data_IF_474859493859
#
_entry.id   IF_474859493859
#
_cell.length_a   1.000
_cell.length_b   1.000
_cell.length_c   1.000
_cell.angle_alpha   90.00
_cell.angle_beta   90.00
_cell.angle_gamma   90.00
#
_symmetry.space_group_name_H-M   'P 1'
#
loop_
_entity.id
_entity.type
_entity.pdbx_description
1 polymer ?
#
# COMPACT_ATOMS: atom_id res chain seq x y z
N UNK A 1 63.39 40.73 -44.14
CA UNK A 1 63.15 40.86 -42.85
C UNK A 1 61.46 40.87 -42.50
N UNK A 2 61.23 40.19 -41.05
CA UNK A 2 60.83 39.33 -41.30
C UNK A 2 59.51 38.22 -40.24
N UNK A 3 59.46 37.03 -40.18
CA UNK A 3 59.16 36.55 -39.10
C UNK A 3 57.18 36.06 -39.14
N UNK A 4 57.42 34.65 -39.09
CA UNK A 4 55.71 33.68 -38.83
C UNK A 4 54.84 34.47 -37.66
N UNK A 5 53.38 34.56 -37.94
CA UNK A 5 52.63 34.06 -36.60
C UNK A 5 51.42 33.44 -36.70
N UNK A 6 51.60 31.96 -36.68
CA UNK A 6 50.29 31.11 -36.44
C UNK A 6 49.05 31.56 -35.32
N UNK A 7 48.09 31.23 -36.36
CA UNK A 7 46.79 31.85 -35.37
C UNK A 7 45.06 30.90 -35.63
N UNK A 8 45.00 29.92 -34.21
CA UNK A 8 44.16 29.46 -34.69
C UNK A 8 42.70 29.69 -35.35
N UNK A 9 42.18 28.80 -35.94
CA UNK A 9 40.51 28.88 -35.96
C UNK A 9 39.44 28.39 -34.97
N UNK A 10 38.16 29.43 -34.46
CA UNK A 10 37.68 29.11 -32.94
C UNK A 10 36.75 27.96 -33.73
N UNK A 11 36.47 26.85 -33.03
CA UNK A 11 35.11 25.56 -33.28
C UNK A 11 34.53 26.24 -32.55
N UNK A 12 32.99 26.17 -33.95
CA UNK A 12 31.99 26.43 -33.35
C UNK A 12 31.06 25.37 -32.66
N UNK A 13 31.00 25.74 -31.28
CA UNK A 13 30.41 24.29 -30.42
C UNK A 13 28.44 24.35 -30.70
N UNK A 14 28.02 23.35 -31.28
CA UNK A 14 26.76 22.73 -31.57
C UNK A 14 26.00 22.56 -30.13
N UNK A 15 25.36 23.58 -29.71
CA UNK A 15 24.53 23.40 -28.21
C UNK A 15 23.56 22.66 -28.45
N UNK A 16 23.33 21.17 -28.43
CA UNK A 16 22.24 20.42 -28.68
C UNK A 16 21.46 20.49 -27.34
N UNK A 17 19.96 22.18 -27.34
CA UNK A 17 19.10 21.23 -26.37
C UNK A 17 18.11 20.38 -26.21
N UNK A 18 18.53 19.49 -25.48
CA UNK A 18 17.60 18.40 -25.56
C UNK A 18 16.11 18.98 -25.00
N UNK A 19 15.50 19.18 -25.83
CA UNK A 19 14.04 19.90 -25.04
C UNK A 19 13.31 18.66 -24.84
N UNK A 20 12.82 17.94 -23.26
CA UNK A 20 12.70 17.30 -22.47
C UNK A 20 10.93 17.57 -22.96
N UNK A 21 10.12 16.77 -23.29
CA UNK A 21 9.01 16.80 -23.86
C UNK A 21 8.89 16.35 -22.62
N UNK A 22 8.28 17.06 -21.42
CA UNK A 22 7.12 16.26 -20.34
C UNK A 22 6.29 15.96 -20.77
N UNK A 23 5.42 14.18 -21.09
CA UNK A 23 4.72 14.16 -21.70
C UNK A 23 3.57 14.49 -20.41
N UNK A 24 2.60 15.14 -20.79
CA UNK A 24 1.53 15.33 -19.54
C UNK A 24 1.21 14.47 -18.50
N UNK A 25 0.83 14.55 -17.33
CA UNK A 25 0.55 13.50 -16.23
C UNK A 25 -1.10 13.36 -17.36
N UNK A 26 -1.19 11.98 -16.89
CA UNK A 26 -2.43 11.33 -17.37
C UNK A 26 -3.56 11.46 -16.64
N UNK A 27 -4.10 12.50 -16.12
CA UNK A 27 -5.17 12.75 -15.32
C UNK A 27 -6.15 11.20 -15.00
N UNK A 28 -6.66 10.83 -13.92
CA UNK A 28 -7.51 9.40 -14.14
C UNK A 28 -8.45 10.32 -14.33
N UNK A 29 -9.35 9.53 -15.57
CA UNK A 29 -10.54 10.04 -16.06
C UNK A 29 -11.60 9.99 -14.70
N UNK A 30 -12.41 10.51 -14.32
CA UNK A 30 -13.66 10.25 -13.69
C UNK A 30 -15.37 10.21 -14.53
N UNK A 31 -15.81 9.43 -13.97
CA UNK A 31 -17.43 9.09 -14.91
C UNK A 31 -18.33 9.29 -13.49
N UNK A 32 -19.32 10.51 -13.60
CA UNK A 32 -20.06 10.78 -12.28
C UNK A 32 -21.56 10.50 -12.99
N UNK A 33 -22.17 10.02 -12.58
CA UNK A 33 -23.52 10.00 -12.90
C UNK A 33 -24.35 10.32 -11.43
N UNK A 34 -24.84 11.77 -11.63
CA UNK A 34 -25.53 12.86 -10.58
C UNK A 34 -27.12 12.19 -10.20
N UNK A 35 -27.65 11.51 -11.25
CA UNK A 35 -28.89 11.17 -11.02
C UNK A 35 -29.67 12.80 -11.33
N UNK A 36 -29.17 13.97 -11.90
CA UNK A 36 -30.06 15.05 -12.22
C UNK A 36 -30.67 14.97 -13.61
N UNK A 37 -30.73 13.77 -14.13
CA UNK A 37 -31.17 13.76 -15.56
C UNK A 37 -32.55 12.36 -15.87
N UNK A 38 -32.88 12.15 -16.44
CA UNK A 38 -34.18 11.71 -16.92
C UNK A 38 -35.51 11.88 -15.62
N UNK A 39 -36.60 10.90 -15.70
CA UNK A 39 -37.37 10.72 -14.80
C UNK A 39 -37.96 9.20 -14.76
N UNK A 40 -38.20 8.68 -13.45
CA UNK A 40 -39.19 7.57 -12.92
C UNK A 40 -39.43 8.08 -11.54
N UNK A 41 -40.91 8.03 -11.76
CA UNK A 41 -41.36 8.83 -10.69
C UNK A 41 -42.08 7.33 -9.79
N UNK A 42 -41.97 6.69 -9.88
CA UNK A 42 -42.66 4.76 -9.25
C UNK A 42 -41.57 4.17 -9.28
N UNK A 43 -41.70 3.20 -8.30
CA UNK A 43 -40.22 2.35 -7.49
C UNK A 43 -39.92 0.69 -8.66
N UNK A 44 -41.39 0.02 -9.28
CA UNK A 44 -41.10 -0.86 -10.12
C UNK A 44 -39.87 -0.88 -11.09
N UNK A 45 -39.29 -2.02 -10.88
CA UNK A 45 -37.98 -2.15 -12.18
C UNK A 45 -38.54 -1.83 -13.65
N UNK A 46 -37.49 -0.49 -14.04
CA UNK A 46 -37.61 0.01 -15.64
C UNK A 46 -35.99 0.19 -15.83
N UNK A 47 -35.74 0.55 -16.93
CA UNK A 47 -34.66 1.25 -17.76
C UNK A 47 -34.91 2.78 -17.20
N UNK A 48 -33.77 3.32 -17.46
CA UNK A 48 -34.26 4.86 -16.81
C UNK A 48 -32.81 5.58 -17.59
N UNK A 49 -32.78 6.19 -18.97
CA UNK A 49 -31.38 6.87 -19.65
C UNK A 49 -31.31 7.94 -18.71
N UNK A 50 -30.27 8.26 -18.48
CA UNK A 50 -29.40 9.39 -17.39
C UNK A 50 -27.89 9.72 -18.32
N UNK A 51 -27.22 10.75 -17.46
CA UNK A 51 -26.01 11.36 -17.93
C UNK A 51 -25.06 10.30 -18.74
N UNK A 52 -24.64 9.60 -17.77
CA UNK A 52 -23.62 8.47 -18.29
C UNK A 52 -24.29 7.10 -19.18
N UNK A 53 -25.45 7.10 -18.95
CA UNK A 53 -26.29 5.92 -19.75
C UNK A 53 -27.70 5.29 -19.47
N UNK A 54 -27.90 4.36 -19.87
CA UNK A 54 -29.11 3.82 -19.02
C UNK A 54 -28.54 3.02 -17.69
N UNK A 55 -29.68 3.10 -17.29
CA UNK A 55 -29.64 2.22 -15.77
C UNK A 55 -30.91 1.70 -15.52
N UNK A 56 -30.89 0.49 -15.01
CA UNK A 56 -32.40 -0.05 -14.52
C UNK A 56 -32.49 -0.14 -12.85
N UNK A 57 -33.64 0.92 -12.49
CA UNK A 57 -34.04 1.45 -11.40
C UNK A 57 -34.96 0.04 -10.61
N UNK A 58 -34.79 -0.56 -9.88
CA UNK A 58 -35.87 -2.05 -9.13
C UNK A 58 -35.97 -1.56 -7.59
N UNK A 59 -37.34 -1.67 -7.18
CA UNK A 59 -37.61 -0.94 -5.80
C UNK A 59 -37.16 0.34 -6.11
N UNK A 60 -36.78 1.00 -6.75
CA UNK A 60 -36.00 2.58 -6.46
C UNK A 60 -36.62 3.47 -7.92
N UNK A 61 -36.41 4.83 -7.23
CA UNK A 61 -37.27 6.05 -8.28
C UNK A 61 -35.93 7.17 -8.14
N UNK A 62 -36.15 7.88 -9.20
CA UNK A 62 -35.73 9.39 -9.48
C UNK A 62 -36.24 10.71 -8.05
N UNK A 63 -35.98 11.09 -7.19
CA UNK A 63 -36.98 11.57 -5.72
C UNK A 63 -36.58 12.90 -6.07
N UNK A 64 -37.65 13.54 -6.24
CA UNK A 64 -37.54 15.28 -5.58
C UNK A 64 -38.31 15.68 -4.40
N UNK A 65 -38.84 14.42 -3.57
CA UNK A 65 -39.44 15.29 -2.68
C UNK A 65 -38.76 15.86 -1.72
N UNK A 66 -39.31 16.78 -0.69
CA UNK A 66 -38.44 17.72 0.14
C UNK A 66 -37.72 17.25 0.81
N UNK A 67 -38.17 15.89 1.58
CA UNK A 67 -37.15 14.71 2.22
C UNK A 67 -36.33 14.08 1.53
N UNK A 68 -36.01 13.96 0.39
CA UNK A 68 -35.31 13.19 -0.57
C UNK A 68 -33.90 14.27 -0.62
N UNK A 69 -32.77 13.79 0.14
CA UNK A 69 -31.59 14.43 0.52
C UNK A 69 -30.50 14.44 -0.99
N UNK A 70 -30.23 15.49 -1.62
CA UNK A 70 -29.61 15.31 -2.96
C UNK A 70 -28.52 16.57 -3.18
N UNK A 71 -27.82 16.67 -3.76
CA UNK A 71 -26.59 17.49 -4.11
C UNK A 71 -27.69 18.35 -5.39
N UNK A 72 -28.13 17.83 -6.29
CA UNK A 72 -28.85 18.59 -6.98
C UNK A 72 -29.95 18.83 -7.63
N UNK A 73 -31.10 18.24 -8.26
CA UNK A 73 -32.28 18.69 -8.89
C UNK A 73 -33.22 17.13 -8.34
N UNK A 74 -32.08 15.95 -8.35
CA UNK A 74 -33.32 14.98 -7.46
C UNK A 74 -32.21 14.01 -7.06
N UNK A 75 -32.69 12.72 -6.48
CA UNK A 75 -31.46 12.07 -6.14
C UNK A 75 -31.93 10.30 -6.74
N UNK A 76 -31.54 9.43 -6.36
CA UNK A 76 -31.94 8.41 -6.33
C UNK A 76 -32.52 7.80 -5.26
N UNK A 77 -33.46 7.08 -4.49
CA UNK A 77 -34.06 7.01 -3.69
C UNK A 77 -35.21 5.32 -3.85
N UNK A 78 -34.47 4.19 -2.97
CA UNK A 78 -34.68 3.42 -2.61
C UNK A 78 -35.28 2.76 -1.34
N UNK A 79 -36.58 1.71 -2.20
CA UNK A 79 -36.93 1.08 -0.61
C UNK A 79 -36.70 -0.66 -0.86
N UNK A 80 -37.43 -0.70 0.36
CA UNK A 80 -36.90 -3.13 0.40
C UNK A 80 -35.86 -3.30 -0.09
N UNK A 81 -35.35 -3.81 -0.77
CA UNK A 81 -33.96 -4.12 -1.23
C UNK A 81 -33.96 -3.66 -2.27
N UNK A 82 -34.06 -2.78 -2.75
CA UNK A 82 -33.77 -2.18 -4.41
C UNK A 82 -32.64 -1.94 -5.38
N UNK A 83 -32.58 -1.77 -5.83
CA UNK A 83 -30.91 -1.96 -6.48
C UNK A 83 -31.26 -0.80 -7.61
N UNK A 84 -29.69 -0.08 -8.35
CA UNK A 84 -29.78 0.79 -9.36
C UNK A 84 -28.65 -0.32 -9.98
N UNK A 85 -29.14 -0.46 -11.28
CA UNK A 85 -27.90 -1.57 -12.52
C UNK A 85 -27.71 -0.58 -13.80
N UNK A 86 -26.14 -0.64 -13.88
CA UNK A 86 -25.55 -0.11 -14.86
C UNK A 86 -26.01 -1.08 -16.11
N UNK A 87 -26.61 -0.06 -17.12
CA UNK A 87 -27.17 -1.11 -18.07
C UNK A 87 -26.09 -1.22 -19.22
N UNK A 88 -24.92 -0.29 -18.65
CA UNK A 88 -23.65 -0.40 -19.66
C UNK A 88 -22.25 -1.12 -19.03
N UNK A 89 -21.58 -0.76 -19.83
CA UNK A 89 -19.95 -1.04 -19.12
C UNK A 89 -19.23 -0.04 -19.32
N UNK A 90 -18.72 0.63 -18.31
CA UNK A 90 -17.31 1.78 -18.72
C UNK A 90 -16.40 0.73 -18.94
N UNK A 91 -15.72 1.39 -19.91
CA UNK A 91 -14.90 0.45 -20.55
C UNK A 91 -13.16 0.67 -19.96
N UNK A 92 -12.74 1.27 -19.60
CA UNK A 92 -11.36 1.62 -18.50
C UNK A 92 -11.67 1.42 -17.05
N UNK A 93 -12.55 0.46 -16.31
CA UNK A 93 -12.23 -0.35 -15.51
C UNK A 93 -12.63 0.43 -14.33
N UNK A 94 -12.32 0.61 -13.00
CA UNK A 94 -12.56 1.48 -11.82
C UNK A 94 -11.22 1.33 -10.69
N UNK A 95 -10.46 2.25 -10.30
CA UNK A 95 -9.71 2.24 -9.68
C UNK A 95 -10.70 2.51 -8.20
N UNK A 96 -11.55 3.52 -8.26
CA UNK A 96 -12.03 3.96 -6.70
C UNK A 96 -13.89 4.01 -7.49
N UNK A 97 -14.37 4.05 -6.41
CA UNK A 97 -15.99 4.28 -7.06
C UNK A 97 -16.60 5.18 -5.72
N UNK A 98 -17.01 6.01 -5.47
CA UNK A 98 -17.89 6.94 -4.54
C UNK A 98 -19.02 7.04 -4.80
N UNK A 99 -20.07 7.34 -3.78
CA UNK A 99 -21.44 7.51 -3.57
C UNK A 99 -21.47 8.07 -2.22
N UNK A 100 -22.30 9.11 -2.87
CA UNK A 100 -23.28 9.98 -1.69
C UNK A 100 -24.34 8.96 -1.05
N UNK A 101 -24.70 9.49 -0.17
CA UNK A 101 -25.98 8.54 0.43
C UNK A 101 -26.41 9.03 2.19
N UNK A 102 -27.44 9.45 2.22
CA UNK A 102 -28.43 9.41 3.73
C UNK A 102 -29.67 8.87 3.56
N UNK A 103 -30.07 8.40 4.97
CA UNK A 103 -31.18 7.97 4.84
C UNK A 103 -32.10 8.93 4.65
N UNK A 104 -33.31 8.44 3.98
CA UNK A 104 -34.43 9.05 3.92
C UNK A 104 -35.15 10.17 4.65
N UNK A 105 -35.52 11.20 4.43
CA UNK A 105 -35.89 12.15 5.23
C UNK A 105 -35.63 12.09 6.89
N UNK A 106 -36.41 11.25 7.52
CA UNK A 106 -35.84 10.72 8.70
C UNK A 106 -37.02 9.22 9.14
N UNK A 107 -36.68 8.65 8.01
CA UNK A 107 -36.87 7.37 8.03
C UNK A 107 -35.46 6.99 8.58
N UNK A 108 -35.62 5.49 9.37
CA UNK A 108 -34.60 4.28 9.66
C UNK A 108 -33.58 4.00 9.36
N UNK A 109 -32.73 3.73 9.67
CA UNK A 109 -31.08 3.63 9.02
C UNK A 109 -31.34 2.37 8.21
N UNK A 110 -30.74 2.86 6.83
CA UNK A 110 -30.41 2.01 6.03
C UNK A 110 -29.11 1.37 5.24
N UNK A 111 -28.90 0.55 5.03
CA UNK A 111 -27.37 0.27 4.47
C UNK A 111 -27.29 -0.76 2.58
N UNK A 112 -26.08 -0.66 2.44
CA UNK A 112 -25.98 -0.83 1.02
C UNK A 112 -24.61 -0.97 0.91
N UNK A 113 -24.44 -1.82 -0.48
CA UNK A 113 -23.15 -2.45 -0.69
C UNK A 113 -23.13 -2.21 -2.28
N UNK A 114 -22.32 -2.05 -2.42
CA UNK A 114 -21.39 -1.45 -4.39
C UNK A 114 -20.91 -3.17 -4.51
N UNK A 115 -21.48 -3.41 -6.00
CA UNK A 115 -21.26 -4.76 -6.93
C UNK A 115 -20.88 -4.08 -8.16
N UNK A 116 -20.22 -5.27 -8.71
CA UNK A 116 -19.07 -4.64 -9.87
C UNK A 116 -19.30 -6.26 -10.63
N UNK A 117 -19.71 -6.24 -11.98
CA UNK A 117 -19.66 -7.11 -12.89
C UNK A 117 -18.26 -6.75 -14.13
N UNK A 118 -17.38 -7.85 -14.14
CA UNK A 118 -16.38 -7.56 -15.33
C UNK A 118 -17.10 -8.08 -16.58
N UNK A 119 -16.99 -6.84 -17.59
CA UNK A 119 -17.24 -7.57 -19.34
C UNK A 119 -17.05 -8.68 -19.25
N UNK A 120 -18.07 -9.16 -19.78
CA UNK A 120 -17.85 -10.98 -20.50
C UNK A 120 -18.32 -12.31 -19.60
N UNK A 121 -18.06 -11.89 -17.92
CA UNK A 121 -18.54 -12.26 -17.02
C UNK A 121 -19.93 -12.00 -16.30
N UNK A 122 -20.84 -13.25 -15.68
CA UNK A 122 -21.93 -13.47 -15.56
C UNK A 122 -22.17 -13.20 -14.26
N UNK A 123 -21.01 -13.18 -13.53
CA UNK A 123 -20.65 -12.71 -11.93
C UNK A 123 -20.28 -11.61 -11.51
N UNK A 124 -21.45 -11.24 -10.40
CA UNK A 124 -21.23 -9.99 -9.80
C UNK A 124 -20.57 -9.88 -8.50
N UNK A 125 -19.60 -9.26 -8.59
CA UNK A 125 -18.17 -9.30 -7.10
C UNK A 125 -18.60 -7.87 -6.14
N UNK A 126 -18.88 -8.04 -4.91
CA UNK A 126 -19.12 -7.22 -4.09
C UNK A 126 -17.73 -6.25 -3.98
N UNK A 127 -17.84 -5.06 -4.02
CA UNK A 127 -16.65 -3.86 -3.50
C UNK A 127 -16.36 -3.81 -2.28
N UNK A 128 -15.44 -3.81 -1.27
CA UNK A 128 -15.81 -3.38 0.12
C UNK A 128 -16.47 -3.80 1.31
N UNK A 129 -16.97 -3.02 2.26
CA UNK A 129 -17.75 -3.62 3.32
C UNK A 129 -19.07 -2.68 2.75
N UNK A 130 -20.34 -3.52 3.73
CA UNK A 130 -21.60 -3.13 3.32
C UNK A 130 -21.60 -1.68 4.20
N UNK A 131 -22.25 -0.67 3.73
CA UNK A 131 -22.34 1.35 4.16
C UNK A 131 -23.59 1.37 4.95
N UNK A 132 -23.60 1.92 6.02
CA UNK A 132 -25.21 2.10 6.90
C UNK A 132 -24.86 3.26 6.50
N UNK A 133 -26.16 4.18 5.98
CA UNK A 133 -26.52 5.74 5.94
C UNK A 133 -27.28 5.47 7.22
N UNK A 134 -26.58 6.32 8.35
CA UNK A 134 -27.16 6.42 9.75
C UNK A 134 -27.29 8.04 9.94
N UNK A 135 -27.00 9.23 8.65
CA UNK A 135 -27.57 10.46 9.02
C UNK A 135 -28.07 10.81 7.73
N UNK A 136 -28.67 12.06 8.40
CA UNK A 136 -30.31 12.67 7.56
C UNK A 136 -29.40 13.76 6.53
N UNK A 137 -28.27 13.62 5.95
CA UNK A 137 -27.31 14.73 4.98
C UNK A 137 -26.45 13.77 4.52
N UNK A 138 -26.11 14.33 3.36
CA UNK A 138 -25.48 13.09 2.27
C UNK A 138 -23.99 13.32 2.80
N UNK A 139 -23.73 12.23 3.16
CA UNK A 139 -21.90 11.40 3.27
C UNK A 139 -21.81 10.78 2.11
N UNK A 140 -20.35 10.84 1.54
CA UNK A 140 -19.65 10.31 0.55
C UNK A 140 -19.06 8.83 1.36
N UNK A 141 -19.55 7.82 0.42
CA UNK A 141 -18.34 6.24 1.02
C UNK A 141 -18.00 6.61 -0.48
N UNK A 142 -16.66 5.80 0.10
CA UNK A 142 -15.83 5.27 -1.21
C UNK A 142 -15.06 3.73 -0.72
N UNK A 143 -15.58 3.29 -2.50
CA UNK A 143 -14.76 1.62 -2.37
C UNK A 143 -14.00 1.54 -3.35
N UNK A 144 -12.83 0.94 -2.59
CA UNK A 144 -12.01 0.54 -3.45
C UNK A 144 -12.33 -0.88 -4.52
N UNK A 145 -11.76 -0.35 -5.65
CA UNK A 145 -12.21 -1.34 -6.51
C UNK A 145 -10.91 -1.73 -7.42
N UNK A 146 -9.95 -1.45 -7.65
CA UNK A 146 -8.71 -1.80 -8.53
C UNK A 146 -8.92 -2.52 -9.45
N UNK A 147 -9.86 -2.94 -10.44
CA UNK A 147 -10.03 -4.10 -11.46
C UNK A 147 -10.05 -3.00 -12.55
N UNK A 148 -9.19 -3.69 -13.41
CA UNK A 148 -9.11 -2.96 -14.89
C UNK A 148 -10.08 -3.39 -16.41
N UNK A 149 -10.28 -2.66 -17.23
CA UNK A 149 -11.28 -3.12 -18.29
C UNK A 149 -12.50 -3.25 -18.19
N UNK A 150 -13.63 -3.58 -19.08
CA UNK A 150 -15.00 -3.21 -19.08
C UNK A 150 -15.69 -3.52 -17.61
N UNK A 151 -16.10 -2.62 -16.71
CA UNK A 151 -16.36 -2.73 -15.69
C UNK A 151 -18.41 -2.24 -15.84
N UNK A 152 -19.25 -2.77 -15.23
CA UNK A 152 -20.58 -2.14 -14.98
C UNK A 152 -20.50 -2.38 -13.52
N UNK A 153 -21.59 -1.56 -12.58
CA UNK A 153 -21.68 -1.53 -11.55
C UNK A 153 -23.22 -1.62 -10.91
N UNK A 154 -23.57 -1.97 -9.47
CA UNK A 154 -24.92 -2.26 -9.37
C UNK A 154 -24.69 -1.70 -7.53
N UNK A 155 -25.58 -0.94 -6.79
CA UNK A 155 -25.89 -0.48 -6.02
C UNK A 155 -26.92 -1.52 -5.57
N UNK A 156 -27.15 -2.27 -3.84
CA UNK A 156 -28.05 -3.33 -3.71
C UNK A 156 -28.29 -2.48 -2.44
N UNK A 157 -29.26 -1.78 -1.73
CA UNK A 157 -30.07 -2.07 -0.67
C UNK A 157 -30.44 -2.96 -0.52
N UNK A 158 -29.13 -3.52 1.07
CA UNK A 158 -29.31 -5.01 2.19
C UNK A 158 -30.47 -4.66 2.83
N UNK A 159 -30.89 -3.36 3.61
CA UNK A 159 -31.69 -3.13 4.36
C UNK A 159 -32.80 -3.70 4.10
N UNK A 160 -33.88 -4.39 4.69
CA UNK A 160 -35.15 -4.92 4.12
C UNK A 160 -36.04 -3.93 4.43
N UNK A 161 -37.28 -3.63 4.21
CA UNK A 161 -38.62 -2.98 4.92
C UNK A 161 -38.84 -1.91 4.10
N UNK A 162 -39.75 -0.79 4.72
CA UNK A 162 -39.64 0.17 3.92
C UNK A 162 -38.95 1.72 4.36
N UNK A 163 -37.98 1.20 5.27
CA UNK A 163 -37.02 2.65 4.79
C UNK A 163 -36.17 2.75 4.05
N UNK A 164 -36.36 4.21 3.51
CA UNK A 164 -35.93 4.30 2.71
C UNK A 164 -34.10 5.32 2.39
N UNK A 165 -33.61 4.99 1.10
CA UNK A 165 -32.19 5.59 1.23
C UNK A 165 -32.25 6.20 -0.24
N UNK A 166 -31.78 7.37 0.02
CA UNK A 166 -31.19 7.95 -0.99
C UNK A 166 -29.62 7.80 -1.24
N UNK A 167 -28.93 8.16 -3.01
CA UNK A 167 -28.09 7.85 -3.02
C UNK A 167 -27.59 8.64 -4.27
N UNK A 168 -26.36 9.46 -4.46
CA UNK A 168 -26.55 10.17 -5.47
C UNK A 168 -25.10 10.30 -5.54
N UNK A 169 -24.85 10.99 -6.80
CA UNK A 169 -22.94 11.89 -7.50
C UNK A 169 -22.41 10.00 -7.23
N UNK A 170 -22.23 9.08 -7.76
CA UNK A 170 -22.12 8.27 -8.27
C UNK A 170 -21.22 8.39 -8.90
N UNK A 171 -19.41 8.64 -8.54
CA UNK A 171 -18.65 8.62 -9.53
C UNK A 171 -17.24 7.25 -9.33
N UNK A 172 -17.09 7.03 -10.80
CA UNK A 172 -15.80 6.00 -10.94
C UNK A 172 -14.78 6.92 -11.13
N UNK A 173 -13.40 6.79 -10.79
CA UNK A 173 -12.35 6.86 -10.96
C UNK A 173 -11.70 5.90 -11.94
N UNK A 174 -11.71 5.93 -13.12
CA UNK A 174 -11.09 5.01 -14.02
C UNK A 174 -9.94 4.21 -13.71
N UNK A 175 -9.51 2.80 -13.85
CA UNK A 175 -8.48 2.31 -13.81
C UNK A 175 -7.59 2.58 -14.44
N UNK A 176 -6.75 3.03 -13.90
CA UNK A 176 -5.34 3.22 -14.39
C UNK A 176 -4.30 2.43 -14.44
N UNK A 177 -3.49 2.49 -14.97
CA UNK A 177 -2.40 1.15 -15.47
C UNK A 177 -0.93 2.59 -14.89
N UNK A 178 -1.61 3.34 -14.51
CA UNK A 178 -0.31 4.32 -14.18
C UNK A 178 -0.19 4.29 -13.00
N UNK A 179 0.89 3.70 -11.87
CA UNK A 179 1.82 3.84 -10.80
C UNK A 179 0.81 4.92 -10.13
N UNK A 180 0.91 4.19 -8.75
CA UNK A 180 0.19 5.37 -7.71
C UNK A 180 1.07 6.62 -7.94
N UNK A 181 0.03 7.72 -7.40
CA UNK A 181 0.44 8.70 -7.98
C UNK A 181 2.12 9.51 -7.74
N UNK A 182 2.98 9.44 -8.73
CA UNK A 182 4.54 9.23 -8.63
C UNK A 182 4.71 10.27 -6.99
N UNK A 183 5.01 9.50 -6.17
CA UNK A 183 5.54 9.66 -5.01
C UNK A 183 5.16 11.53 -4.72
N UNK A 184 4.94 12.31 -4.58
CA UNK A 184 5.24 13.45 -3.98
C UNK A 184 7.10 13.54 -3.58
N UNK A 185 8.03 13.94 -3.85
CA UNK A 185 9.54 13.49 -3.51
C UNK A 185 9.58 14.17 -1.68
N UNK A 186 9.40 13.18 -1.16
CA UNK A 186 9.23 13.12 0.55
C UNK A 186 7.83 12.90 1.00
N UNK A 187 6.84 11.89 0.36
CA UNK A 187 6.17 11.82 1.02
C UNK A 187 5.17 10.27 0.20
N UNK A 188 4.76 9.93 1.16
CA UNK A 188 4.59 8.26 0.85
C UNK A 188 5.16 7.45 0.08
N UNK A 189 6.51 7.88 0.25
CA UNK A 189 7.68 6.76 -0.28
C UNK A 189 7.99 6.11 0.84
N UNK A 190 8.75 4.92 -0.41
CA UNK A 190 9.86 4.04 1.01
C UNK A 190 10.64 4.47 2.17
N UNK A 191 11.32 5.67 1.47
CA UNK A 191 12.29 6.17 2.16
C UNK A 191 12.22 7.73 3.11
N UNK A 192 10.73 8.07 3.05
CA UNK A 192 10.13 8.87 3.42
C UNK A 192 10.80 9.27 4.55
N UNK A 193 11.25 8.26 5.82
CA UNK A 193 11.50 8.53 7.21
C UNK A 193 13.52 8.27 6.93
N UNK A 194 13.48 8.46 5.62
CA UNK A 194 15.30 8.81 5.42
C UNK A 194 15.83 7.55 5.19
N UNK A 195 17.13 8.07 4.84
CA UNK A 195 17.95 6.42 4.11
C UNK A 195 18.80 5.91 5.38
N UNK A 196 18.94 4.84 6.19
CA UNK A 196 19.41 4.47 7.47
C UNK A 196 21.08 4.66 7.30
N UNK A 197 21.29 4.09 6.46
CA UNK A 197 23.30 3.70 6.22
C UNK A 197 23.51 4.93 5.06
N UNK A 198 23.15 5.54 4.27
CA UNK A 198 23.17 6.74 3.59
C UNK A 198 23.70 5.73 2.00
N UNK A 199 22.88 4.27 1.99
CA UNK A 199 22.88 3.71 0.89
C UNK A 199 22.63 4.15 -0.26
N UNK A 200 24.24 3.65 -1.40
CA UNK A 200 23.76 4.66 -2.75
C UNK A 200 23.67 3.18 -3.64
N UNK A 201 23.08 3.83 -5.08
CA UNK A 201 23.47 2.62 -6.18
C UNK A 201 24.90 2.61 -6.86
N UNK A 202 25.56 2.59 -6.37
CA UNK A 202 27.18 2.98 -6.03
C UNK A 202 28.08 1.18 -6.44
N UNK A 203 28.29 0.60 -6.90
CA UNK A 203 29.22 -0.58 -7.05
C UNK A 203 30.49 -0.57 -6.39
N UNK A 204 31.03 0.62 -5.70
CA UNK A 204 32.04 0.94 -4.81
C UNK A 204 31.27 0.51 -3.71
N UNK A 205 29.98 0.61 -3.34
CA UNK A 205 29.38 0.46 -2.38
C UNK A 205 28.99 -1.14 -2.14
N UNK A 206 29.42 -1.75 -1.93
CA UNK A 206 29.08 -3.46 -2.25
C UNK A 206 28.04 -4.29 -1.26
N UNK A 207 28.32 -3.46 0.00
CA UNK A 207 27.97 -4.00 1.28
C UNK A 207 27.03 -2.83 1.97
N UNK A 208 26.53 -1.76 1.27
CA UNK A 208 25.69 -1.32 1.58
C UNK A 208 24.70 -0.53 0.18
N UNK A 209 24.70 -1.33 -0.55
CA UNK A 209 24.13 -1.08 -2.27
C UNK A 209 22.47 -0.53 -2.42
N UNK A 210 22.04 0.33 -2.68
CA UNK A 210 20.72 0.65 -2.49
C UNK A 210 19.69 0.39 -3.81
N UNK A 211 19.02 -0.60 -3.54
CA UNK A 211 18.13 -0.83 -4.34
C UNK A 211 16.54 -0.49 -4.28
N UNK A 212 16.01 0.42 -5.03
CA UNK A 212 14.81 0.75 -4.96
C UNK A 212 13.92 -0.14 -5.93
N UNK A 213 12.82 -0.36 -5.38
CA UNK A 213 11.89 -1.29 -6.16
C UNK A 213 10.54 -0.45 -6.07
N UNK A 214 9.61 -0.79 -7.09
CA UNK A 214 7.95 0.39 -6.47
C UNK A 214 7.38 -0.34 -4.95
N UNK A 215 7.71 -1.74 -4.66
CA UNK A 215 7.07 -1.89 -3.58
C UNK A 215 8.25 -1.80 -2.07
N UNK A 216 9.03 -1.20 -2.34
CA UNK A 216 10.24 -1.19 -1.48
C UNK A 216 11.06 -0.70 -1.53
N UNK A 217 12.30 -0.35 -0.72
CA UNK A 217 13.75 -0.06 -0.99
C UNK A 217 14.71 -0.82 0.29
N UNK A 218 15.70 -1.06 0.06
CA UNK A 218 16.39 -1.97 0.76
C UNK A 218 17.99 -0.79 0.42
N UNK A 219 18.89 -1.39 1.57
CA UNK A 219 20.61 -1.65 1.31
C UNK A 219 20.79 -2.95 1.14
N UNK A 220 21.29 -3.74 -0.26
CA UNK A 220 21.68 -4.77 0.45
C UNK A 220 22.79 -5.11 0.75
N UNK A 221 23.71 -5.69 1.46
CA UNK A 221 24.84 -6.21 1.84
C UNK A 221 25.74 -8.07 1.16
N UNK A 222 26.22 -7.91 0.23
CA UNK A 222 26.48 -8.37 -0.80
C UNK A 222 27.23 -9.89 -0.33
N UNK A 223 27.95 -9.39 0.41
CA UNK A 223 28.77 -10.61 0.77
C UNK A 223 28.30 -11.49 2.38
N UNK A 224 27.08 -10.51 2.59
CA UNK A 224 25.73 -11.63 3.51
C UNK A 224 25.03 -12.31 2.88
N UNK A 225 24.51 -12.01 1.56
CA UNK A 225 23.39 -12.56 0.66
C UNK A 225 22.40 -12.13 1.44
N UNK A 226 22.23 -11.14 2.17
CA UNK A 226 21.00 -10.51 2.58
C UNK A 226 20.97 -8.98 2.78
N UNK A 227 19.64 -8.45 2.93
CA UNK A 227 19.91 -6.85 3.43
C UNK A 227 20.30 -6.44 4.48
N UNK A 228 20.67 -5.28 4.28
CA UNK A 228 21.11 -4.41 6.23
C UNK A 228 19.86 -3.96 6.89
N UNK A 229 18.81 -3.50 5.81
CA UNK A 229 17.80 -3.05 6.16
C UNK A 229 16.52 -3.27 4.92
N UNK A 230 15.24 -3.19 5.13
CA UNK A 230 13.97 -2.69 4.06
C UNK A 230 13.30 -2.07 4.44
N UNK A 231 12.87 -0.79 3.99
CA UNK A 231 12.09 0.29 4.14
C UNK A 231 10.97 0.09 3.64
N UNK A 232 9.63 0.39 3.75
CA UNK A 232 8.50 0.41 2.75
C UNK A 232 7.28 1.45 3.67
N UNK A 233 6.48 1.71 2.77
CA UNK A 233 5.84 2.14 3.22
C UNK A 233 4.04 1.43 3.14
N UNK A 234 2.86 1.57 3.85
CA UNK A 234 2.20 0.92 4.01
C UNK A 234 0.76 1.89 4.37
N UNK A 235 0.01 1.31 3.82
CA UNK A 235 -1.37 2.12 3.48
C UNK A 235 -2.40 1.72 2.66
N UNK A 236 -3.39 1.51 2.67
CA UNK A 236 -4.53 1.32 1.88
C UNK A 236 -4.34 0.89 0.37
N UNK A 237 -3.33 1.65 -0.22
CA UNK A 237 -2.70 1.79 -1.62
C UNK A 237 -2.07 0.14 -1.82
N UNK A 238 -1.95 -0.40 -0.66
CA UNK A 238 -0.76 -1.13 -0.82
C UNK A 238 -1.77 -2.38 -0.99
N UNK A 239 -2.79 -2.36 -0.04
CA UNK A 239 -4.01 -4.03 0.23
C UNK A 239 -4.71 -3.95 -1.49
N UNK A 240 -5.04 -5.55 -1.20
CA UNK A 240 -5.79 -5.50 -2.27
C UNK A 240 -6.68 -6.88 -2.00
N UNK A 241 -6.90 -7.27 -3.29
CA UNK A 241 -7.31 -9.00 -3.03
C UNK A 241 -6.59 -10.08 -3.89
N UNK A 242 -5.07 -9.55 -4.62
CA UNK A 242 -3.83 -10.44 -5.05
C UNK A 242 -3.82 -11.86 -4.27
N UNK A 243 -3.84 -13.24 -4.44
CA UNK A 243 -3.17 -14.02 -3.79
C UNK A 243 -1.78 -13.95 -3.46
N UNK A 244 -1.31 -14.82 -2.19
CA UNK A 244 -0.15 -14.90 -2.57
C UNK A 244 0.48 -15.68 -3.13
N UNK A 245 2.05 -15.32 -4.12
CA UNK A 245 2.68 -16.03 -5.22
C UNK A 245 3.45 -17.07 -4.64
N UNK A 246 4.11 -16.93 -3.40
CA UNK A 246 5.11 -17.80 -3.10
C UNK A 246 6.23 -18.34 -4.17
N UNK A 247 6.55 -17.42 -4.91
CA UNK A 247 7.49 -17.47 -5.82
C UNK A 247 8.84 -17.05 -5.79
N UNK A 248 9.05 -17.85 -4.28
CA UNK A 248 10.81 -17.17 -4.50
C UNK A 248 11.51 -17.26 -5.26
N UNK A 249 12.62 -16.35 -5.48
CA UNK A 249 13.22 -16.69 -7.10
C UNK A 249 14.78 -15.09 -6.38
N UNK A 250 15.44 -15.76 -7.42
CA UNK A 250 16.57 -14.76 -6.98
C UNK A 250 16.38 -13.61 -7.55
N UNK A 251 16.98 -12.56 -7.12
CA UNK A 251 16.78 -10.87 -8.24
C UNK A 251 17.74 -10.68 -9.27
N UNK A 252 17.00 -10.33 -10.60
CA UNK A 252 17.40 -10.56 -11.38
C UNK A 252 18.21 -9.43 -11.78
N UNK A 253 17.54 -7.87 -10.76
CA UNK A 253 18.34 -6.49 -11.01
C UNK A 253 19.89 -6.80 -9.84
N UNK A 254 20.32 -7.67 -9.20
CA UNK A 254 21.95 -7.49 -8.70
C UNK A 254 22.66 -7.61 -9.73
N UNK A 255 23.64 -6.67 -9.55
CA UNK A 255 24.57 -5.97 -10.31
C UNK A 255 25.39 -7.94 -10.88
N UNK A 256 25.81 -7.69 -11.90
CA UNK A 256 26.53 -8.96 -12.95
C UNK A 256 27.74 -9.33 -12.13
N UNK A 257 27.45 -11.12 -11.82
CA UNK A 257 28.95 -11.11 -10.85
C UNK A 257 28.59 -11.47 -9.52
N UNK A 258 27.49 -11.03 -9.12
CA UNK A 258 27.16 -11.39 -7.35
C UNK A 258 26.30 -12.51 -7.32
N UNK A 259 26.47 -13.18 -5.89
CA UNK A 259 25.72 -14.18 -5.59
C UNK A 259 24.18 -13.68 -5.73
N UNK A 260 23.58 -14.45 -6.56
CA UNK A 260 22.12 -14.17 -6.34
C UNK A 260 21.33 -15.89 -5.25
N UNK A 261 21.31 -14.66 -4.53
CA UNK A 261 20.57 -15.99 -3.31
C UNK A 261 19.21 -16.62 -4.22
N UNK A 262 19.36 -17.96 -4.08
CA UNK A 262 18.23 -18.78 -4.62
C UNK A 262 17.01 -19.00 -3.71
N UNK A 263 16.29 -19.82 -4.48
CA UNK A 263 15.21 -20.49 -2.97
C UNK A 263 15.81 -21.80 -2.50
N UNK A 264 16.70 -22.13 -3.25
CA UNK A 264 17.48 -23.44 -2.73
C UNK A 264 18.49 -23.32 -1.74
N UNK A 265 19.04 -22.25 -1.75
CA UNK A 265 20.02 -21.49 -0.65
C UNK A 265 19.71 -22.16 0.92
N UNK A 266 17.93 -21.86 0.83
CA UNK A 266 17.66 -22.17 2.40
C UNK A 266 16.96 -23.76 2.89
N UNK A 267 17.34 -24.64 1.64
CA UNK A 267 17.00 -26.13 1.75
C UNK A 267 17.14 -26.76 2.76
N UNK A 268 16.84 -27.32 3.77
CA UNK A 268 17.56 -28.40 4.89
C UNK A 268 18.03 -27.62 5.88
N UNK A 269 18.03 -26.46 5.96
CA UNK A 269 18.77 -25.45 6.74
C UNK A 269 17.78 -24.95 8.32
N UNK A 270 16.99 -25.75 8.58
CA UNK A 270 15.85 -25.30 9.78
C UNK A 270 15.63 -23.62 9.95
N UNK A 271 15.79 -23.15 8.75
CA UNK A 271 15.02 -21.70 9.06
C UNK A 271 14.40 -21.21 7.51
N UNK A 272 13.04 -20.40 8.17
CA UNK A 272 12.55 -20.15 7.23
C UNK A 272 12.80 -18.82 5.85
N UNK A 273 12.50 -18.96 5.05
CA UNK A 273 12.70 -18.14 4.34
C UNK A 273 12.10 -16.66 4.74
N UNK A 274 12.49 -15.88 5.82
CA UNK A 274 12.07 -14.81 6.15
C UNK A 274 11.71 -13.23 5.36
N UNK A 275 10.62 -12.99 5.55
CA UNK A 275 10.33 -11.29 4.79
C UNK A 275 10.48 -10.74 5.64
N UNK A 276 11.47 -9.36 4.71
CA UNK A 276 11.41 -8.13 5.42
C UNK A 276 10.07 -7.30 5.23
N UNK A 277 10.05 -7.11 3.98
CA UNK A 277 8.47 -6.68 3.41
C UNK A 277 7.96 -7.57 3.30
N UNK A 278 6.84 -8.09 3.91
CA UNK A 278 6.32 -9.04 4.27
C UNK A 278 4.85 -9.29 2.94
N UNK A 279 4.26 -10.31 2.56
CA UNK A 279 3.51 -10.45 1.16
C UNK A 279 2.06 -10.08 1.63
N UNK A 280 1.89 -10.22 2.88
CA UNK A 280 0.40 -9.68 3.56
C UNK A 280 0.29 -7.99 2.83
N UNK A 281 1.43 -7.19 2.81
CA UNK A 281 1.24 -5.36 3.21
C UNK A 281 1.49 -5.51 1.43
N UNK A 282 1.54 -6.25 0.50
CA UNK A 282 1.20 -6.06 -0.48
C UNK A 282 0.77 -6.89 -1.45
N UNK A 283 -0.68 -6.38 -1.67
CA UNK A 283 -1.69 -7.39 -2.11
C UNK A 283 -2.44 -6.54 -3.37
N UNK A 284 -2.04 -5.64 -3.41
CA UNK A 284 -2.53 -4.42 -4.79
C UNK A 284 -2.79 -5.37 -5.60
N UNK A 285 -1.73 -5.51 -6.37
CA UNK A 285 -1.52 -6.37 -7.77
C UNK A 285 -0.67 -7.63 -7.31
N UNK A 286 -0.92 -9.13 -8.46
CA UNK A 286 -0.09 -9.95 -8.58
C UNK A 286 1.61 -9.92 -8.66
N UNK A 287 1.67 -8.51 -9.39
CA UNK A 287 3.61 -8.33 -9.49
C UNK A 287 3.68 -7.86 -7.79
N UNK A 288 3.04 -6.88 -7.31
CA UNK A 288 2.91 -6.07 -5.64
C UNK A 288 3.53 -7.32 -4.88
N UNK A 289 2.45 -8.36 -4.74
CA UNK A 289 2.96 -9.44 -3.83
C UNK A 289 3.93 -10.27 -4.72
N UNK A 290 3.99 -10.77 -5.81
CA UNK A 290 5.51 -11.46 -6.18
C UNK A 290 6.63 -10.69 -5.87
N UNK A 291 6.57 -9.58 -6.11
CA UNK A 291 8.04 -8.91 -5.85
C UNK A 291 8.77 -9.04 -4.33
N UNK A 292 7.37 -9.26 -3.10
CA UNK A 292 7.71 -9.30 -2.03
C UNK A 292 8.60 -10.78 -1.60
N UNK A 293 8.58 -11.67 -2.97
CA UNK A 293 9.59 -13.31 -3.00
C UNK A 293 10.77 -13.28 -3.66
N UNK A 294 11.36 -12.00 -4.12
CA UNK A 294 12.52 -11.92 -4.29
C UNK A 294 13.72 -12.06 -3.03
N UNK A 295 15.04 -12.88 -3.62
CA UNK A 295 15.54 -13.45 -2.49
C UNK A 295 16.36 -11.91 -1.72
N UNK A 296 16.18 -11.01 -2.17
CA UNK A 296 17.14 -9.64 -1.96
C UNK A 296 16.38 -9.13 -0.44
N UNK A 297 15.02 -9.99 -0.42
CA UNK A 297 14.31 -9.16 0.68
C UNK A 297 14.06 -10.19 2.33
N UNK A 298 14.82 -11.56 1.41
CA UNK A 298 14.85 -12.37 2.82
C UNK A 298 16.08 -12.53 3.74
N UNK A 299 15.69 -12.94 4.67
CA UNK A 299 16.69 -13.23 6.03
C UNK A 299 16.45 -14.71 6.31
N UNK A 300 17.23 -15.10 6.83
CA UNK A 300 17.55 -17.23 7.42
C UNK A 300 16.82 -16.41 8.92
N UNK A 301 15.04 -16.90 8.76
CA UNK A 301 14.68 -16.24 10.53
C UNK A 301 13.90 -18.00 10.92
N UNK A 302 14.24 -18.12 12.24
CA UNK A 302 13.67 -18.79 12.87
C UNK A 302 12.66 -19.05 13.12
N UNK A 303 11.65 -19.96 12.87
CA UNK A 303 10.62 -20.42 12.63
C UNK A 303 9.78 -19.98 13.59
N UNK A 304 9.54 -19.79 14.77
CA UNK A 304 9.34 -19.93 16.49
C UNK A 304 9.07 -18.01 16.17
N UNK A 305 10.35 -17.52 15.55
CA UNK A 305 10.47 -16.21 15.43
C UNK A 305 9.28 -15.72 14.50
N UNK A 306 9.42 -15.97 12.93
CA UNK A 306 8.98 -15.95 11.74
C UNK A 306 7.23 -16.03 11.95
N UNK A 307 7.17 -16.92 12.25
CA UNK A 307 5.38 -17.64 11.80
C UNK A 307 4.82 -17.03 13.01
N UNK A 308 5.32 -16.89 14.12
CA UNK A 308 4.25 -16.00 15.39
C UNK A 308 5.01 -15.21 16.01
N UNK A 309 5.71 -14.86 16.87
CA UNK A 309 6.28 -13.64 17.65
C UNK A 309 5.78 -12.50 16.11
N UNK A 310 6.81 -12.63 15.22
CA UNK A 310 7.19 -11.40 13.68
C UNK A 310 5.82 -11.39 12.98
N UNK A 311 4.60 -12.61 12.56
CA UNK A 311 3.67 -12.84 12.20
C UNK A 311 2.47 -11.65 12.95
N UNK A 312 2.80 -12.26 14.40
CA UNK A 312 1.77 -11.37 15.07
C UNK A 312 1.88 -9.58 15.24
N UNK A 313 3.06 -8.97 15.17
CA UNK A 313 3.56 -7.74 14.97
C UNK A 313 2.96 -7.49 13.31
N UNK A 314 3.56 -7.67 12.19
CA UNK A 314 3.09 -7.69 11.31
C UNK A 314 1.40 -7.75 11.21
N UNK A 315 0.30 -8.42 11.72
CA UNK A 315 -0.78 -8.42 11.66
C UNK A 315 -1.14 -7.05 12.55
N UNK A 316 -0.70 -6.77 13.34
CA UNK A 316 -1.00 -5.77 14.39
C UNK A 316 -0.84 -4.25 13.47
N UNK A 317 0.45 -4.24 13.06
CA UNK A 317 0.35 -3.26 11.86
C UNK A 317 -0.37 -3.05 10.58
N UNK A 318 -1.17 -3.86 10.16
CA UNK A 318 -2.42 -3.88 9.11
C UNK A 318 -3.24 -2.97 9.90
N UNK A 319 -3.60 -4.19 11.15
CA UNK A 319 -4.75 -3.93 11.95
C UNK A 319 -4.89 -2.28 12.03
N UNK A 320 -3.73 -1.83 12.87
CA UNK A 320 -3.47 -0.15 12.57
C UNK A 320 -3.90 0.51 11.38
N UNK A 321 -3.42 -0.17 10.33
CA UNK A 321 -3.84 0.65 8.59
C UNK A 321 -5.44 0.46 8.39
N UNK A 322 -6.08 -0.55 8.93
CA UNK A 322 -7.82 -0.63 9.15
C UNK A 322 -8.06 0.56 9.93
N UNK A 323 -7.71 1.11 11.10
CA UNK A 323 -8.00 1.65 11.97
C UNK A 323 -7.78 2.94 11.07
N UNK A 324 -7.89 3.35 10.32
CA UNK A 324 -7.02 4.54 9.28
C UNK A 324 -5.47 5.59 9.41
N UNK A 325 -5.05 4.40 9.74
CA UNK A 325 -3.56 4.64 10.11
C UNK A 325 -2.47 4.48 8.83
N UNK A 326 -1.53 5.25 8.65
CA UNK A 326 -0.75 4.69 7.37
C UNK A 326 0.81 4.40 8.24
N UNK A 327 1.60 4.01 7.57
CA UNK A 327 3.00 3.44 9.24
C UNK A 327 4.12 3.24 7.57
N UNK A 328 5.15 3.90 8.11
CA UNK A 328 6.52 3.84 7.80
C UNK A 328 7.30 2.70 8.56
N UNK A 329 7.65 1.86 7.82
CA UNK A 329 8.39 0.50 8.21
C UNK A 329 9.58 0.06 8.29
N UNK A 330 10.70 0.03 8.93
CA UNK A 330 12.16 -0.17 8.64
C UNK A 330 12.35 -1.62 9.16
N UNK A 331 12.68 -2.78 8.52
CA UNK A 331 13.35 -4.01 9.04
C UNK A 331 14.70 -4.01 9.08
N UNK A 332 15.12 -4.58 9.81
CA UNK A 332 16.44 -5.22 9.28
C UNK A 332 16.92 -6.32 10.47
N UNK A 333 18.19 -7.02 10.15
CA UNK A 333 18.88 -8.04 11.06
C UNK A 333 20.41 -7.77 11.48
N UNK A 334 21.03 -8.11 12.57
CA UNK A 334 22.50 -8.14 13.10
C UNK A 334 22.81 -9.23 13.68
N UNK A 335 24.17 -8.94 13.72
CA UNK A 335 25.05 -9.61 14.17
C UNK A 335 25.16 -11.41 13.57
N UNK A 336 25.46 -12.66 14.35
CA UNK A 336 26.02 -13.69 13.08
C UNK A 336 25.32 -14.73 14.37
N UNK A 337 24.86 -15.88 13.74
CA UNK A 337 24.42 -17.55 14.44
C UNK A 337 22.91 -16.89 14.95
N UNK A 338 22.43 -18.02 14.14
CA UNK A 338 20.79 -18.21 15.13
C UNK A 338 20.39 -19.53 15.31
N UNK A 339 19.40 -19.88 16.20
CA UNK A 339 18.86 -21.24 15.88
C UNK A 339 17.63 -21.63 15.55
N UNK A 340 17.82 -22.24 14.23
CA UNK A 340 16.62 -22.60 13.68
C UNK A 340 15.74 -24.33 14.15
N UNK A 341 15.25 -24.56 13.24
CA UNK A 341 14.44 -26.17 13.76
C UNK A 341 15.67 -27.08 13.66
N UNK A 342 16.47 -27.09 12.83
CA UNK A 342 17.69 -28.30 12.43
C UNK A 342 18.63 -27.72 13.44
N UNK A 343 18.59 -26.54 14.45
CA UNK A 343 19.82 -25.70 15.57
C UNK A 343 20.46 -25.02 15.29
N UNK A 344 21.66 -24.67 15.76
CA UNK A 344 22.43 -23.43 15.59
C UNK A 344 23.16 -23.42 14.36
N UNK A 345 22.88 -21.98 13.36
CA UNK A 345 24.09 -22.14 12.26
C UNK A 345 24.24 -20.74 12.12
N UNK A 346 25.41 -20.50 11.84
CA UNK A 346 25.79 -19.26 11.36
C UNK A 346 25.83 -18.38 9.87
N UNK A 347 25.97 -19.55 8.98
CA UNK A 347 25.83 -19.63 7.88
C UNK A 347 24.76 -20.55 6.72
N UNK A 348 24.29 -20.20 5.45
CA UNK A 348 23.64 -21.37 4.92
C UNK A 348 24.55 -21.22 3.66
N UNK A 349 24.06 -21.84 2.83
CA UNK A 349 24.42 -22.36 1.42
C UNK A 349 25.76 -22.13 1.07
N UNK A 350 26.74 -23.01 1.55
CA UNK A 350 28.17 -22.97 1.73
C UNK A 350 28.69 -21.54 2.43
N UNK A 351 28.27 -20.62 3.05
CA UNK A 351 28.83 -19.48 3.53
C UNK A 351 28.63 -18.46 2.88
N UNK A 352 27.34 -18.33 1.59
CA UNK A 352 27.05 -17.04 0.75
C UNK A 352 26.03 -16.61 1.50
N UNK A 353 25.13 -16.82 2.67
CA UNK A 353 24.06 -16.36 2.86
C UNK A 353 24.39 -16.94 4.16
N UNK A 354 24.54 -15.45 5.21
CA UNK A 354 25.08 -14.90 6.80
C UNK A 354 23.11 -15.34 7.32
N UNK A 355 22.97 -16.25 8.31
CA UNK A 355 22.44 -16.06 9.54
C UNK A 355 22.74 -15.35 10.96
N UNK A 356 21.45 -14.45 10.80
CA UNK A 356 21.32 -13.16 11.76
C UNK A 356 21.24 -13.69 13.32
N UNK A 357 21.61 -13.23 13.87
CA UNK A 357 21.72 -13.49 15.72
C UNK A 357 20.18 -12.76 16.15
N UNK A 358 19.81 -11.34 15.81
CA UNK A 358 18.95 -10.43 15.78
C UNK A 358 18.10 -10.28 15.16
N UNK A 359 17.12 -10.09 15.41
CA UNK A 359 16.13 -9.52 14.01
C UNK A 359 15.15 -8.14 14.67
N UNK A 360 14.99 -6.53 14.15
CA UNK A 360 14.69 -5.83 14.66
C UNK A 360 13.32 -4.99 13.13
N UNK A 361 12.58 -4.37 13.87
CA UNK A 361 11.64 -3.53 13.31
C UNK A 361 11.03 -2.50 14.19
N UNK A 362 11.42 -1.54 13.55
CA UNK A 362 10.58 -0.26 13.63
C UNK A 362 9.33 0.54 12.64
N UNK A 363 8.55 1.28 13.76
CA UNK A 363 7.31 1.49 12.34
C UNK A 363 6.51 2.69 13.14
N UNK A 364 6.63 3.82 12.01
CA UNK A 364 6.32 4.69 12.55
C UNK A 364 4.84 4.37 11.96
N UNK A 365 3.33 5.25 13.01
CA UNK A 365 2.32 4.79 13.14
C UNK A 365 1.69 6.34 13.37
N UNK A 366 1.07 6.89 11.99
CA UNK A 366 0.16 8.09 11.64
C UNK A 366 -0.83 7.95 11.24
N UNK A 367 -1.94 8.55 12.10
CA UNK A 367 -3.50 8.98 11.05
C UNK A 367 -2.80 9.59 9.19
N UNK A 368 -3.41 9.02 8.66
CA UNK A 368 -3.56 8.96 7.08
C UNK A 368 -3.43 10.49 6.69
N UNK A 369 -2.47 10.80 6.07
CA UNK A 369 -2.29 12.45 5.45
C UNK A 369 -1.55 12.61 4.55
N UNK A 370 -0.77 13.96 4.34
CA UNK A 370 0.09 14.60 3.47
C UNK A 370 0.67 14.95 4.37
N UNK A 371 2.37 15.50 3.89
CA UNK A 371 3.30 16.27 4.50
C UNK A 371 3.72 15.33 5.75
N UNK A 372 4.42 13.94 5.55
CA UNK A 372 4.11 13.18 6.79
C UNK A 372 5.61 13.31 7.69
N UNK A 373 6.26 13.66 6.84
CA UNK A 373 7.88 13.88 8.09
C UNK A 373 7.51 14.93 9.09
N UNK A 374 6.72 15.89 8.71
CA UNK A 374 5.86 17.24 9.36
C UNK A 374 5.26 16.68 10.29
N UNK A 375 4.68 15.85 10.25
CA UNK A 375 3.66 15.24 11.26
C UNK A 375 3.84 14.70 12.24
N UNK A 376 5.27 13.75 11.95
CA UNK A 376 5.99 13.17 12.87
C UNK A 376 6.33 14.35 14.35
N UNK A 377 6.00 14.09 15.61
CA UNK A 377 5.96 14.82 16.56
C UNK A 377 6.15 13.64 17.98
N UNK A 378 6.95 14.48 19.15
CA UNK A 378 6.80 13.68 20.36
C UNK A 378 5.86 12.92 20.72
N UNK A 379 4.38 13.23 20.42
CA UNK A 379 2.96 12.33 20.63
C UNK A 379 3.39 11.20 19.47
N UNK A 380 3.81 11.22 18.90
CA UNK A 380 3.80 10.25 17.65
C UNK A 380 4.58 8.82 18.04
N UNK A 381 3.63 7.41 17.79
CA UNK A 381 3.71 6.39 18.01
C UNK A 381 4.68 5.73 17.43
N UNK A 382 5.86 5.30 17.99
CA UNK A 382 6.72 4.92 17.78
C UNK A 382 6.58 3.19 18.04
N UNK A 383 6.66 1.93 17.22
CA UNK A 383 6.85 0.34 18.13
C UNK A 383 8.16 0.46 17.21
N UNK A 384 9.18 -0.09 18.11
CA UNK A 384 10.49 -0.55 18.14
C UNK A 384 10.44 -2.19 18.57
N UNK A 385 10.76 -3.06 17.68
CA UNK A 385 11.39 -4.70 18.57
C UNK A 385 12.76 -5.01 18.45
N UNK A 386 13.32 -5.55 19.51
CA UNK A 386 14.60 -6.28 18.68
C UNK A 386 14.48 -7.61 19.25
N UNK A 387 14.16 -8.77 18.66
CA UNK A 387 14.18 -10.43 18.75
C UNK A 387 15.15 -10.69 18.17
N UNK A 388 15.51 -12.23 19.33
CA UNK A 388 16.73 -13.28 19.08
C UNK A 388 16.33 -13.72 18.22
N UNK A 389 17.00 -14.19 16.87
CA UNK A 389 16.81 -15.09 15.79
C UNK A 389 16.65 -16.87 16.21
N UNK A 390 15.98 -17.02 17.56
CA UNK A 390 16.09 -18.35 18.25
C UNK A 390 14.68 -18.92 18.28
N UNK A 391 15.05 -20.16 18.14
CA UNK A 391 13.35 -21.47 18.67
C UNK A 391 13.10 -20.99 19.47
N UNK A 392 13.93 -21.14 20.85
CA UNK A 392 13.83 -20.91 22.00
C UNK A 392 13.31 -19.52 22.50
N UNK A 393 12.66 -18.59 21.66
CA UNK A 393 12.47 -17.34 21.89
C UNK A 393 10.84 -17.68 22.81
N UNK A 394 10.76 -16.57 23.33
CA UNK A 394 9.32 -16.82 24.18
C UNK A 394 8.23 -15.53 23.12
N UNK A 395 7.16 -16.63 22.89
CA UNK A 395 6.17 -16.05 21.91
C UNK A 395 5.45 -14.59 22.28
N UNK A 396 5.22 -13.38 21.28
CA UNK A 396 4.61 -12.62 21.80
C UNK A 396 5.29 -11.34 21.74
N UNK A 397 5.46 -10.36 20.80
CA UNK A 397 6.48 -9.50 20.00
C UNK A 397 6.01 -8.35 21.49
N UNK A 398 5.46 -8.17 21.79
CA UNK A 398 5.54 -6.67 23.26
C UNK A 398 6.14 -6.61 23.97
N UNK A 399 7.83 -8.52 24.73
CA UNK A 399 8.43 -8.17 25.39
C UNK A 399 9.11 -7.90 24.40
N UNK A 400 9.45 -8.13 23.57
CA UNK A 400 10.56 -7.98 22.79
C UNK A 400 10.86 -6.14 22.54
N UNK A 401 10.03 -5.24 22.89
CA UNK A 401 9.77 -3.83 22.51
C UNK A 401 11.33 -2.88 23.36
N UNK A 402 11.75 -1.76 22.29
CA UNK A 402 12.78 -1.56 22.74
C UNK A 402 12.68 0.00 22.14
N UNK A 403 13.94 0.81 22.27
CA UNK A 403 14.12 2.44 21.81
C UNK A 403 14.47 2.16 20.37
N UNK A 404 14.28 3.10 19.75
CA UNK A 404 15.04 2.81 18.30
C UNK A 404 16.68 3.58 18.31
N UNK A 405 16.86 4.16 19.55
CA UNK A 405 18.24 4.40 20.09
C UNK A 405 18.99 3.07 19.89
N UNK A 406 18.64 2.47 21.10
CA UNK A 406 19.15 1.40 21.13
C UNK A 406 19.25 0.40 19.77
N UNK A 407 18.66 0.30 18.98
CA UNK A 407 18.62 -0.79 17.52
C UNK A 407 19.85 0.43 16.53
N UNK A 408 19.71 1.74 16.74
CA UNK A 408 20.90 2.47 16.10
C UNK A 408 22.28 1.70 16.89
N UNK A 409 22.20 2.27 18.11
CA UNK A 409 23.68 1.89 18.89
C UNK A 409 23.89 0.03 18.58
N UNK A 410 23.02 -0.85 18.43
CA UNK A 410 23.12 -2.02 18.26
C UNK A 410 23.94 -2.33 16.45
N UNK A 411 23.33 -1.62 15.57
CA UNK A 411 23.52 -1.69 13.90
C UNK A 411 24.48 -0.50 13.42
N UNK A 412 24.83 0.86 13.92
CA UNK A 412 25.42 1.75 13.71
C UNK A 412 24.47 2.77 12.15
N UNK A 413 23.58 2.21 12.54
CA UNK A 413 22.27 2.92 11.60
C UNK A 413 21.90 4.27 12.23
N UNK A 414 21.31 5.51 11.37
CA UNK A 414 20.55 6.40 11.70
C UNK A 414 19.39 6.23 11.27
N UNK A 415 18.41 5.48 11.79
CA UNK A 415 16.93 5.49 11.44
C UNK A 415 15.86 6.48 11.77
N UNK A 416 15.26 6.40 11.26
CA UNK A 416 14.44 8.17 10.51
C UNK A 416 15.38 9.70 10.77
N UNK A 417 16.20 9.01 10.00
CA UNK A 417 17.15 10.44 9.31
C UNK A 417 16.72 11.38 8.94
N UNK A 418 15.40 11.69 7.99
CA UNK A 418 14.89 12.62 7.02
C UNK A 418 13.87 13.48 8.62
N UNK A 419 13.69 12.88 9.85
CA UNK A 419 13.00 14.04 10.98
C UNK A 419 14.29 15.33 10.99
N UNK A 420 13.49 15.80 11.85
CA UNK A 420 14.39 16.95 12.73
C UNK A 420 15.39 16.45 14.13
N UNK A 421 15.92 16.84 14.30
CA UNK A 421 17.24 16.17 15.30
C UNK A 421 16.33 16.29 16.74
N UNK A 422 15.64 17.50 16.94
CA UNK A 422 14.94 17.55 18.03
C UNK A 422 14.06 16.57 18.29
N UNK A 423 13.23 16.22 16.91
CA UNK A 423 11.91 15.12 17.05
C UNK A 423 12.76 14.24 17.03
N UNK A 424 13.64 13.24 16.33
CA UNK A 424 14.47 12.25 16.60
C UNK A 424 14.68 12.21 18.19
N UNK A 425 15.60 13.21 18.78
CA UNK A 425 15.92 12.65 20.45
C UNK A 425 14.70 12.28 21.32
N UNK A 426 13.31 12.67 20.94
CA UNK A 426 12.78 12.83 21.70
C UNK A 426 12.06 11.08 21.50
N UNK A 427 11.80 10.87 20.12
CA UNK A 427 10.52 10.01 19.44
C UNK A 427 11.29 8.21 19.85
N UNK A 428 12.96 8.74 19.93
CA UNK A 428 14.18 7.22 19.36
C UNK A 428 14.52 6.50 20.75
N UNK A 429 14.65 8.00 21.77
CA UNK A 429 14.72 7.34 22.96
C UNK A 429 13.43 6.31 24.01
N UNK A 430 12.01 7.12 23.42
CA UNK A 430 11.07 6.25 23.86
C UNK A 430 10.73 4.69 23.45
N UNK A 431 10.46 4.11 24.39
CA UNK A 431 9.80 2.55 24.32
C UNK A 431 8.50 2.32 24.23
N UNK A 432 8.13 1.86 23.16
CA UNK A 432 6.79 1.89 22.91
C UNK A 432 5.56 0.93 24.21
N UNK A 433 4.79 1.28 24.90
CA UNK A 433 3.99 0.83 25.73
C UNK A 433 2.26 0.88 25.43
N UNK A 434 2.46 0.94 24.41
CA UNK A 434 1.01 0.78 23.74
C UNK A 434 0.23 -0.36 23.59
N UNK A 435 -1.08 -0.73 23.08
CA UNK A 435 -1.43 -2.17 22.84
C UNK A 435 -0.90 -2.70 21.96
N UNK A 436 -1.36 -4.13 21.62
CA UNK A 436 -0.25 -5.67 20.69
C UNK A 436 -0.95 -5.96 20.60
N UNK A 437 -2.15 -5.93 19.77
CA UNK A 437 -3.37 -6.60 19.63
C UNK A 437 -4.49 -5.97 19.28
#
# INVERSE_FOLDING_TARGET
>A
MPVHLTGRRPRTGLLLTLLCLLAPAAWAQTTTESFDSGTKPTYPAAPVPLATGSWIFDDALLGTDAQDHRAGAQAARLQQAGTLTMDFFLPDGASTVSVQHAAYGTDATSAFELWYQTQGCDTWVRAGQPVVATTYSLQTASFPVNVPGGLRFQLRKVTGGSARLNLDNFTVTAFTTTAPPPPVAGDNQHLTMGNPSGAVADLGMPTNYLLEKTQYALSYHRDRGTPNWVSWYLAPVWIGSASRQNDFRADPTLPAGWYQVGSGSYSGSGFDRGHNCPSADRTSTVADNSATFLMTNMIPQAPNNNQQSWADLENYGRTLVDAGNELYIIMGAYGKGGTGSAGYAETLDQGRVQVPRRVWKVIVVLPRGTNDVSRVSAATRIIAIDTPNDNGMVRGWGQYRTSVDAIEAATGLDLLSALPTSVQQVVEAQVDSGPTN
#
